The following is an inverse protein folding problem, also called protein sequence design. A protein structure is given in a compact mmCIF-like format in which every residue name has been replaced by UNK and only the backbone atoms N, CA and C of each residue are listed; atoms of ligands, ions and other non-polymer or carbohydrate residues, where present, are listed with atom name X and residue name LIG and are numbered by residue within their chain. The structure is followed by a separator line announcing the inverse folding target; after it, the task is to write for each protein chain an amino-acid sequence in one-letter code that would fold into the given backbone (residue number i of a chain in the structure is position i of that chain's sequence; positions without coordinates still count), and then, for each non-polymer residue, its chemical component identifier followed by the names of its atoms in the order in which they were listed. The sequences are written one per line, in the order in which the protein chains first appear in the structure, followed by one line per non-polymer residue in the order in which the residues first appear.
data_IF_989984149499
#
_entry.id   IF_989984149499
#
_cell.length_a   1.000
_cell.length_b   1.000
_cell.length_c   1.000
_cell.angle_alpha   90.00
_cell.angle_beta   90.00
_cell.angle_gamma   90.00
#
_symmetry.space_group_name_H-M   'P 1'
#
loop_
_entity.id
_entity.type
_entity.pdbx_description
1 polymer ?
#
# COMPACT_ATOMS: atom_id res chain seq x y z
N UNK A 1 -9.92 -14.60 -15.30
CA UNK A 1 -9.36 -13.75 -13.78
C UNK A 1 -7.83 -13.31 -13.97
N UNK A 2 -7.32 -12.41 -14.75
CA UNK A 2 -5.49 -12.08 -14.83
C UNK A 2 -5.22 -11.72 -13.26
N UNK A 3 -3.68 -12.01 -12.73
CA UNK A 3 -3.18 -11.13 -11.91
C UNK A 3 -1.71 -10.61 -12.11
N UNK A 4 -1.35 -9.16 -12.25
CA UNK A 4 0.22 -9.12 -12.68
C UNK A 4 0.68 -8.45 -11.70
N UNK A 5 1.90 -9.19 -11.66
CA UNK A 5 2.67 -9.05 -9.80
C UNK A 5 3.61 -7.59 -10.94
N UNK A 6 3.36 -6.36 -10.35
CA UNK A 6 4.37 -5.38 -10.82
C UNK A 6 5.45 -4.87 -9.53
N UNK A 7 6.42 -4.45 -10.25
CA UNK A 7 7.51 -4.10 -9.43
C UNK A 7 7.35 -3.19 -7.94
N UNK A 8 7.93 -3.92 -6.81
CA UNK A 8 7.03 -3.60 -5.42
C UNK A 8 8.39 -2.78 -4.62
N UNK A 9 10.30 -3.46 -5.21
CA UNK A 9 11.06 -3.19 -4.25
C UNK A 9 10.64 -3.94 -2.57
N UNK A 10 9.94 -3.28 -1.86
CA UNK A 10 9.60 -3.69 -1.05
C UNK A 10 8.35 -4.58 -0.62
N UNK A 11 7.34 -5.12 -0.04
CA UNK A 11 6.04 -5.21 0.27
C UNK A 11 5.16 -5.81 -1.62
N UNK A 12 4.18 -5.00 -1.78
CA UNK A 12 3.57 -5.89 -2.44
C UNK A 12 2.42 -4.58 -3.21
N UNK A 13 2.62 -5.32 -4.76
CA UNK A 13 2.12 -4.22 -5.57
C UNK A 13 1.32 -5.24 -6.87
N UNK A 14 0.27 -5.87 -6.75
CA UNK A 14 -0.66 -6.37 -7.73
C UNK A 14 -1.96 -5.30 -8.27
N UNK A 15 -1.71 -5.74 -9.81
CA UNK A 15 -3.06 -5.63 -11.06
C UNK A 15 -3.62 -6.87 -10.89
N UNK A 16 -5.23 -7.07 -10.45
CA UNK A 16 -5.90 -8.15 -10.43
C UNK A 16 -6.86 -7.46 -11.58
N UNK A 17 -7.65 -8.13 -12.99
CA UNK A 17 -8.55 -8.09 -13.71
C UNK A 17 -9.37 -9.23 -13.72
N UNK A 18 -10.21 -8.96 -13.05
CA UNK A 18 -11.47 -10.28 -12.77
C UNK A 18 -12.81 -9.92 -13.48
N UNK A 19 -13.02 -10.14 -14.87
CA UNK A 19 -13.94 -9.40 -15.57
C UNK A 19 -14.39 -8.35 -15.74
N UNK A 20 -15.43 -7.50 -15.61
CA UNK A 20 -15.09 -5.91 -15.41
C UNK A 20 -14.88 -5.30 -14.24
N UNK A 21 -14.32 -5.93 -13.22
CA UNK A 21 -13.64 -5.43 -11.97
C UNK A 21 -12.11 -5.53 -11.92
N UNK A 22 -11.62 -4.59 -11.74
CA UNK A 22 -10.24 -3.81 -11.80
C UNK A 22 -9.57 -3.39 -10.21
N UNK A 23 -9.08 -4.20 -9.77
CA UNK A 23 -8.18 -4.09 -8.44
C UNK A 23 -6.72 -3.46 -8.51
N UNK A 24 -6.14 -2.63 -7.73
CA UNK A 24 -4.93 -2.27 -7.70
C UNK A 24 -4.58 -2.93 -5.96
N UNK A 25 -3.87 -3.88 -5.49
CA UNK A 25 -3.87 -4.19 -4.34
C UNK A 25 -2.19 -4.08 -4.03
N UNK A 26 -2.61 -3.05 -3.17
CA UNK A 26 -1.07 -2.45 -2.62
C UNK A 26 -0.26 -1.55 -3.70
N UNK A 27 1.08 -0.58 -3.37
CA UNK A 27 1.61 -0.07 -4.43
C UNK A 27 3.08 0.21 -4.16
N UNK A 28 3.55 -0.95 -3.09
CA UNK A 28 5.27 -1.30 -3.26
C UNK A 28 5.63 0.24 -2.44
N UNK A 29 6.56 0.12 -3.10
CA UNK A 29 7.83 1.44 -2.37
C UNK A 29 7.84 2.61 -3.53
N UNK A 30 7.45 3.59 -3.08
CA UNK A 30 7.63 4.99 -3.82
C UNK A 30 8.66 4.89 -4.88
N UNK A 31 9.47 4.45 -4.59
CA UNK A 31 10.75 4.23 -5.95
C UNK A 31 10.28 3.36 -7.61
N UNK A 32 9.44 2.56 -6.59
CA UNK A 32 9.21 1.14 -7.79
C UNK A 32 8.21 1.91 -8.33
N UNK A 33 7.50 2.67 -7.76
CA UNK A 33 6.27 3.12 -8.41
C UNK A 33 6.61 4.22 -9.10
N UNK A 34 7.77 4.83 -9.17
CA UNK A 34 8.04 5.83 -9.84
C UNK A 34 8.62 5.99 -11.02
N UNK A 35 9.67 4.75 -11.31
CA UNK A 35 10.36 4.19 -11.71
C UNK A 35 9.31 3.41 -13.39
N UNK A 36 8.61 2.59 -12.40
CA UNK A 36 8.04 1.12 -13.48
C UNK A 36 6.89 1.27 -13.22
N UNK A 37 6.08 1.35 -11.60
CA UNK A 37 4.15 1.00 -11.61
C UNK A 37 3.83 2.27 -12.78
N UNK A 38 4.13 3.40 -12.48
CA UNK A 38 3.68 4.86 -12.67
C UNK A 38 3.17 4.90 -14.25
N UNK A 39 4.31 4.46 -15.11
CA UNK A 39 4.46 4.58 -16.63
C UNK A 39 3.51 3.26 -17.02
N UNK A 40 3.50 1.92 -16.29
CA UNK A 40 3.00 0.61 -16.69
C UNK A 40 1.33 1.00 -16.74
N UNK A 41 0.92 1.48 -15.22
CA UNK A 41 -0.68 1.69 -14.96
C UNK A 41 -1.77 2.84 -16.14
N UNK A 42 -0.25 4.54 -16.12
CA UNK A 42 -1.22 4.85 -17.34
C UNK A 42 -1.08 4.72 -18.42
N UNK A 43 0.11 3.62 -19.70
CA UNK A 43 -0.29 3.06 -20.14
C UNK A 43 -1.51 2.25 -20.66
N UNK A 44 -1.13 1.15 -19.62
CA UNK A 44 -2.81 0.09 -19.15
C UNK A 44 -4.09 0.65 -19.09
N UNK A 45 -4.24 2.15 -18.61
CA UNK A 45 -5.60 3.12 -18.55
C UNK A 45 -5.58 3.38 -20.14
N UNK A 46 -4.36 4.22 -21.05
CA UNK A 46 -4.84 4.25 -21.61
C UNK A 46 -5.18 3.58 -23.30
N UNK A 47 -4.33 2.20 -22.95
CA UNK A 47 -4.53 1.50 -23.83
C UNK A 47 -5.92 0.28 -24.09
N UNK A 48 -6.33 0.54 -22.88
CA UNK A 48 -7.74 -0.67 -22.35
C UNK A 48 -8.90 0.17 -21.86
N UNK A 49 -9.03 1.68 -21.95
CA UNK A 49 -10.32 2.66 -21.26
C UNK A 49 -10.55 2.10 -19.68
N UNK A 50 -9.68 1.24 -19.03
CA UNK A 50 -10.36 0.71 -18.16
C UNK A 50 -9.82 1.75 -16.75
N UNK A 51 -10.35 1.94 -16.01
CA UNK A 51 -10.25 2.40 -14.66
C UNK A 51 -9.93 1.13 -13.30
N UNK A 52 -9.27 2.01 -12.42
CA UNK A 52 -9.54 0.81 -11.25
C UNK A 52 -10.58 1.28 -10.34
N UNK A 53 -11.28 0.09 -10.20
CA UNK A 53 -12.60 -0.37 -9.76
C UNK A 53 -12.18 -0.31 -8.00
N UNK A 54 -11.25 -0.61 -7.56
CA UNK A 54 -10.86 -0.77 -6.01
C UNK A 54 -9.56 -0.58 -6.11
N UNK A 55 -8.76 0.77 -5.23
CA UNK A 55 -7.23 0.30 -4.58
C UNK A 55 -7.42 -0.08 -3.12
N UNK A 56 -6.78 -1.36 -3.23
CA UNK A 56 -6.98 -2.01 -1.90
C UNK A 56 -5.48 -2.12 -0.98
N UNK A 57 -5.50 -1.36 0.56
CA UNK A 57 -4.42 -1.45 0.86
C UNK A 57 -4.24 -2.20 1.98
N UNK A 58 -3.50 -3.03 2.26
CA UNK A 58 -3.43 -4.06 2.75
C UNK A 58 -3.46 -3.77 4.62
N UNK A 59 -1.99 -3.18 4.37
CA UNK A 59 -1.64 -2.28 5.94
C UNK A 59 -0.99 -1.30 5.51
N UNK A 60 -0.64 -0.04 6.62
CA UNK A 60 -0.13 1.15 7.02
C UNK A 60 1.31 0.90 6.03
N UNK A 61 2.02 -0.25 6.33
CA UNK A 61 3.45 -0.26 6.06
C UNK A 61 4.10 0.28 4.58
N UNK A 62 4.96 1.37 4.97
CA UNK A 62 5.13 2.06 3.77
C UNK A 62 5.09 1.52 2.62
N UNK A 63 6.18 0.38 2.70
CA UNK A 63 6.54 -1.02 1.22
C UNK A 63 5.34 -0.96 0.74
N UNK A 64 3.88 -1.05 1.34
CA UNK A 64 2.51 -1.41 0.80
C UNK A 64 1.56 -0.12 0.62
N UNK A 65 1.49 1.08 1.21
CA UNK A 65 0.75 2.49 1.03
C UNK A 65 1.70 3.48 0.13
N UNK A 66 3.06 3.65 0.22
CA UNK A 66 3.61 4.64 0.06
C UNK A 66 3.27 4.99 -1.71
N UNK A 67 3.72 3.92 -2.27
CA UNK A 67 3.02 3.86 -3.80
C UNK A 67 1.50 4.16 -4.07
N UNK A 68 1.01 3.66 -3.10
CA UNK A 68 -0.60 4.48 -3.47
C UNK A 68 -0.85 6.25 -3.04
N UNK A 69 0.01 6.33 -2.30
CA UNK A 69 0.31 7.51 -2.00
C UNK A 69 0.89 8.46 -3.35
N UNK A 70 1.36 7.97 -3.90
CA UNK A 70 2.26 8.78 -5.11
C UNK A 70 1.12 8.47 -6.45
N UNK A 71 0.30 7.36 -6.28
CA UNK A 71 -0.93 7.13 -7.10
C UNK A 71 -1.73 8.32 -7.20
N UNK A 72 -2.32 8.62 -5.77
CA UNK A 72 -3.22 9.56 -5.46
C UNK A 72 -2.04 11.33 -5.45
N UNK A 73 -1.71 11.42 -5.93
CA UNK A 73 -0.65 12.59 -5.91
C UNK A 73 -0.31 12.67 -7.57
N UNK A 74 -0.30 11.79 -8.43
CA UNK A 74 -0.13 11.69 -9.78
C UNK A 74 -1.35 12.58 -9.95
N UNK A 75 -2.44 11.58 -9.58
CA UNK A 75 -3.64 12.00 -9.77
C UNK A 75 -4.18 13.56 -9.40
N UNK A 76 -3.73 14.48 -8.17
CA UNK A 76 -4.03 15.77 -7.72
C UNK A 76 -3.18 16.34 -8.92
N UNK A 77 -1.95 16.23 -9.48
CA UNK A 77 -1.20 16.54 -9.98
C UNK A 77 -2.00 17.35 -12.08
N UNK A 78 -2.72 16.07 -12.15
CA UNK A 78 -3.35 16.11 -13.36
C UNK A 78 -4.72 16.68 -13.44
N UNK A 79 -5.29 16.72 -11.68
CA UNK A 79 -6.42 17.28 -11.43
C UNK A 79 -6.33 19.04 -11.60
N UNK A 80 -5.48 19.12 -10.92
CA UNK A 80 -4.58 20.83 -11.08
C UNK A 80 -4.33 21.20 -12.01
N UNK A 81 -3.43 20.37 -12.96
CA UNK A 81 -3.58 20.81 -14.69
C UNK A 81 -5.04 20.93 -15.33
N UNK A 82 -5.23 20.20 -15.31
CA UNK A 82 -6.66 20.25 -16.09
C UNK A 82 -7.91 21.37 -15.23
N UNK A 83 -7.97 21.71 -14.49
CA UNK A 83 -8.61 22.70 -13.80
C UNK A 83 -7.64 24.09 -14.44
N UNK A 84 -6.59 24.11 -14.12
CA UNK A 84 -5.94 25.38 -14.94
C UNK A 84 -6.20 25.35 -16.40
N UNK A 85 -5.94 24.57 -16.87
CA UNK A 85 -6.15 24.31 -18.79
C UNK A 85 -7.69 24.92 -18.98
N UNK A 86 -8.80 24.16 -18.04
CA UNK A 86 -9.91 24.61 -18.20
C UNK A 86 -10.38 26.10 -17.78
N UNK A 87 -9.60 26.86 -17.36
CA UNK A 87 -9.57 27.90 -16.79
C UNK A 87 -8.58 29.24 -17.65
N UNK A 88 -8.43 28.60 -18.56
CA UNK A 88 -7.17 29.24 -19.39
C UNK A 88 -6.08 29.82 -19.23
N UNK A 89 -5.65 29.01 -18.19
CA UNK A 89 -4.34 29.55 -17.13
C UNK A 89 -2.98 28.25 -18.28
N UNK A 90 -2.14 28.87 -18.01
CA UNK A 90 -1.05 28.29 -18.40
C UNK A 90 -0.02 28.00 -17.20
N UNK A 91 -0.25 26.06 -17.43
CA UNK A 91 0.27 24.95 -16.72
C UNK A 91 1.26 24.54 -17.50
N UNK A 92 2.06 23.92 -16.94
CA UNK A 92 3.06 22.74 -17.19
C UNK A 92 2.15 21.26 -17.22
N UNK A 93 2.41 19.92 -18.29
CA UNK A 93 1.28 19.58 -17.88
C UNK A 93 2.35 18.26 -17.34
N UNK A 94 2.15 17.69 -16.30
CA UNK A 94 3.15 16.81 -15.61
C UNK A 94 3.79 15.83 -16.98
N UNK A 95 4.84 15.76 -16.00
CA UNK A 95 5.58 14.87 -17.18
C UNK A 95 5.44 13.43 -17.39
N UNK A 96 4.17 12.76 -17.04
CA UNK A 96 4.08 11.17 -16.85
C UNK A 96 2.55 11.37 -17.38
N UNK A 97 2.59 10.12 -17.69
CA UNK A 97 1.22 9.25 -18.36
C UNK A 97 0.06 9.75 -17.24
N UNK A 98 -1.17 10.05 -17.62
CA UNK A 98 -2.37 10.03 -16.73
C UNK A 98 -2.52 8.59 -15.98
N UNK A 99 -2.82 8.90 -15.08
CA UNK A 99 -3.18 7.72 -13.97
C UNK A 99 -4.50 7.43 -14.27
N UNK A 100 -5.02 5.78 -13.88
CA UNK A 100 -5.96 5.55 -14.37
C UNK A 100 -6.94 5.64 -12.94
N UNK A 101 -8.21 6.37 -13.33
CA UNK A 101 -9.16 6.70 -12.26
C UNK A 101 -9.35 5.83 -11.48
N UNK A 102 -9.51 6.23 -9.96
CA UNK A 102 -9.76 5.33 -9.26
C UNK A 102 -11.04 5.63 -8.74
N UNK A 103 -11.58 4.81 -8.46
CA UNK A 103 -13.62 4.67 -7.85
C UNK A 103 -13.59 4.60 -6.65
N UNK A 104 -12.77 3.60 -5.93
CA UNK A 104 -12.97 3.33 -4.27
C UNK A 104 -11.36 3.12 -4.00
N UNK A 105 -11.41 3.22 -2.93
CA UNK A 105 -10.33 2.71 -2.01
C UNK A 105 -10.89 2.07 -0.84
N UNK A 106 -10.15 1.23 -0.36
CA UNK A 106 -10.43 -0.02 0.82
C UNK A 106 -8.93 0.37 1.60
N UNK A 107 -8.96 0.96 2.56
CA UNK A 107 -7.61 1.35 3.84
C UNK A 107 -8.07 1.53 5.25
N UNK A 108 -7.65 0.38 5.88
CA UNK A 108 -7.41 0.56 7.68
C UNK A 108 -6.61 1.43 7.94
N UNK A 109 -6.69 2.55 8.18
CA UNK A 109 -5.88 3.78 8.47
C UNK A 109 -5.55 4.11 9.98
N UNK A 110 -4.36 4.02 10.77
CA UNK A 110 -3.91 3.98 12.07
C UNK A 110 -4.76 5.36 12.96
N UNK A 111 -4.56 6.34 12.46
CA UNK A 111 -5.59 7.24 12.56
C UNK A 111 -7.05 7.36 13.24
N UNK A 112 -7.07 6.65 12.23
CA UNK A 112 -9.26 6.25 12.72
C UNK A 112 -8.82 5.25 14.29
N UNK A 113 -8.11 4.98 14.42
CA UNK A 113 -8.06 3.93 15.58
C UNK A 113 -7.21 4.56 17.01
N UNK A 114 -6.46 5.60 16.88
CA UNK A 114 -5.41 6.26 17.48
C UNK A 114 -5.20 7.71 17.21
N UNK A 115 -5.56 8.39 18.34
CA UNK A 115 -5.76 9.96 18.46
C UNK A 115 -4.37 10.47 18.75
N UNK A 116 -3.88 10.16 19.44
CA UNK A 116 -1.76 10.57 19.12
C UNK A 116 -0.95 10.03 18.34
N UNK A 117 -1.55 9.58 17.26
CA UNK A 117 -0.69 8.72 16.09
C UNK A 117 0.43 9.34 15.84
N UNK A 118 0.77 11.14 15.70
CA UNK A 118 2.06 11.30 15.59
C UNK A 118 2.96 11.14 16.76
N UNK A 119 2.59 11.09 18.00
CA UNK A 119 3.29 11.18 19.47
C UNK A 119 4.12 9.59 18.96
N UNK A 120 3.36 8.81 19.25
CA UNK A 120 3.74 7.29 18.80
C UNK A 120 4.58 6.97 17.80
N UNK A 121 4.73 7.90 16.22
CA UNK A 121 5.57 7.91 15.31
C UNK A 121 6.93 8.43 15.89
N UNK A 122 6.65 9.41 16.40
CA UNK A 122 7.61 10.53 16.69
C UNK A 122 8.89 9.14 18.01
N UNK A 123 8.24 8.87 18.91
CA UNK A 123 8.63 7.52 19.54
C UNK A 123 9.67 6.62 18.83
N UNK A 124 8.75 6.03 18.00
CA UNK A 124 8.94 5.25 17.17
C UNK A 124 10.47 5.74 16.49
N UNK A 125 10.47 6.11 15.45
CA UNK A 125 11.79 7.23 15.22
C UNK A 125 12.58 7.16 15.80
N UNK A 126 12.66 7.64 17.65
CA UNK A 126 13.64 8.09 17.72
C UNK A 126 13.93 6.94 18.52
N UNK A 127 13.69 5.86 19.03
CA UNK A 127 13.79 4.16 19.10
C UNK A 127 14.84 3.73 17.93
N UNK A 128 14.10 3.69 16.73
CA UNK A 128 14.70 3.37 15.57
C UNK A 128 16.27 3.60 15.49
N UNK A 129 16.31 5.40 15.33
CA UNK A 129 17.44 6.03 15.74
C UNK A 129 18.90 4.97 16.61
N UNK A 130 18.32 4.91 18.00
CA UNK A 130 18.86 4.53 18.97
C UNK A 130 19.17 2.82 18.70
N UNK A 131 18.70 2.50 17.27
CA UNK A 131 19.02 1.00 17.27
C UNK A 131 19.54 0.74 16.47
N UNK A 132 19.61 1.55 15.81
CA UNK A 132 20.38 1.49 14.24
C UNK A 132 21.87 1.62 14.36
N UNK A 133 22.72 2.03 15.60
CA UNK A 133 23.60 2.03 15.84
C UNK A 133 24.14 0.95 16.83
N UNK A 134 23.28 -0.25 16.91
CA UNK A 134 23.64 -1.53 17.20
C UNK A 134 24.71 -2.53 16.42
N UNK A 135 25.53 -3.01 16.99
CA UNK A 135 26.15 -4.39 15.64
C UNK A 135 25.26 -5.42 15.80
N UNK A 136 24.27 -5.48 16.82
CA UNK A 136 23.62 -6.80 17.04
C UNK A 136 22.23 -6.69 15.59
N UNK A 137 22.15 -7.65 14.81
CA UNK A 137 22.12 -8.00 13.63
C UNK A 137 19.98 -8.06 13.71
N UNK A 138 19.59 -8.44 15.12
CA UNK A 138 18.25 -8.11 15.25
C UNK A 138 17.81 -7.21 16.17
N UNK A 139 18.81 -6.73 16.68
CA UNK A 139 18.36 -5.09 17.04
C UNK A 139 18.40 -3.95 15.71
N UNK A 140 19.06 -4.71 14.29
CA UNK A 140 18.90 -3.58 13.12
C UNK A 140 18.17 -4.04 12.63
N UNK A 141 17.42 -5.38 12.57
CA UNK A 141 16.77 -5.63 12.15
C UNK A 141 14.71 -4.47 12.67
N UNK A 142 15.03 -5.05 14.17
CA UNK A 142 14.36 -4.28 15.14
C UNK A 142 14.03 -2.76 14.87
N UNK A 143 15.28 -2.36 14.22
CA UNK A 143 15.31 -0.74 14.01
C UNK A 143 14.89 -0.40 12.73
N UNK A 144 14.76 -1.09 11.35
CA UNK A 144 14.33 -1.17 10.52
C UNK A 144 12.51 -0.95 10.38
N UNK A 145 11.83 -2.02 11.34
CA UNK A 145 10.48 -2.32 11.90
C UNK A 145 10.00 -0.87 12.56
N UNK A 146 10.60 -0.43 13.60
CA UNK A 146 10.29 0.79 13.70
C UNK A 146 10.10 1.82 13.30
N UNK A 147 11.42 1.95 12.29
CA UNK A 147 11.46 3.07 11.22
C UNK A 147 10.52 3.01 9.97
N UNK A 148 9.80 1.74 9.81
CA UNK A 148 8.79 1.48 8.84
C UNK A 148 8.01 2.13 9.32
N UNK A 149 7.23 1.46 10.76
CA UNK A 149 5.51 1.94 11.03
C UNK A 149 5.81 3.60 11.37
N UNK A 150 6.66 3.98 11.93
CA UNK A 150 7.05 5.92 12.03
C UNK A 150 7.31 6.07 10.80
N UNK A 151 7.27 5.79 9.64
CA UNK A 151 7.17 6.28 8.26
C UNK A 151 6.03 6.38 7.53
N UNK A 152 5.29 5.36 7.78
CA UNK A 152 3.45 4.33 7.54
C UNK A 152 2.94 5.59 8.04
N UNK A 153 2.59 6.13 8.69
CA UNK A 153 1.80 6.79 9.64
C UNK A 153 1.58 8.36 9.13
N UNK A 154 2.54 9.10 8.94
CA UNK A 154 2.32 10.64 8.05
C UNK A 154 1.99 9.69 6.65
N UNK A 155 1.88 8.62 6.23
CA UNK A 155 1.67 8.20 4.76
C UNK A 155 0.27 7.85 4.48
N UNK A 156 -0.07 7.14 5.75
CA UNK A 156 -1.70 7.05 5.98
C UNK A 156 -2.21 8.05 6.14
N UNK A 157 -2.19 8.98 6.93
CA UNK A 157 -2.84 10.26 7.17
C UNK A 157 -2.99 11.17 5.91
N UNK A 158 -1.45 11.33 5.06
CA UNK A 158 -1.99 11.73 3.66
C UNK A 158 -2.82 11.10 2.73
N UNK A 159 -2.96 9.79 2.47
CA UNK A 159 -3.78 8.76 1.68
C UNK A 159 -5.08 9.59 2.07
N UNK A 160 -5.57 9.54 3.65
CA UNK A 160 -6.50 9.76 4.08
C UNK A 160 -7.13 11.38 3.86
N UNK A 161 -6.04 12.50 3.74
CA UNK A 161 -6.69 13.29 3.36
C UNK A 161 -6.71 14.00 1.63
N UNK A 162 -5.58 13.07 1.50
CA UNK A 162 -6.15 13.05 -0.30
C UNK A 162 -7.27 12.40 -0.90
N UNK A 163 -7.99 11.52 -0.20
CA UNK A 163 -9.36 10.78 -1.04
C UNK A 163 -10.47 11.46 0.00
N UNK A 164 -10.40 12.73 0.64
CA UNK A 164 -11.21 13.38 1.74
C UNK A 164 -11.95 14.03 0.13
N UNK A 165 -13.22 14.56 0.52
CA UNK A 165 -14.28 15.18 -0.22
C UNK A 165 -13.57 16.51 -0.98
N UNK A 166 -12.91 17.28 -0.14
CA UNK A 166 -12.89 18.20 -0.46
C UNK A 166 -11.29 18.65 -1.43
N UNK A 167 -10.47 17.33 -1.17
CA UNK A 167 -9.53 17.26 -2.18
C UNK A 167 -10.14 15.95 -3.47
N UNK A 168 -9.71 14.46 -3.77
CA UNK A 168 -9.88 13.82 -4.61
C UNK A 168 -11.42 13.26 -4.42
N UNK A 169 -12.05 13.53 -3.74
CA UNK A 169 -13.31 13.04 -3.29
C UNK A 169 -13.90 11.16 -3.55
N UNK A 170 -12.59 10.41 -2.55
CA UNK A 170 -13.16 9.20 -3.36
C UNK A 170 -13.33 8.35 -2.24
N UNK A 171 -14.37 7.52 -2.59
CA UNK A 171 -15.07 6.75 -1.38
C UNK A 171 -13.74 5.90 -0.49
N UNK A 172 -14.01 5.69 0.84
CA UNK A 172 -13.27 5.50 1.53
C UNK A 172 -14.21 4.13 2.30
N UNK A 173 -13.72 2.42 2.27
CA UNK A 173 -14.61 1.64 2.68
C UNK A 173 -16.17 1.71 2.62
N UNK A 174 -16.77 2.28 1.50
CA UNK A 174 -18.02 1.98 1.39
C UNK A 174 -18.88 0.62 1.74
N UNK A 175 -18.68 -0.08 1.40
CA UNK A 175 -19.08 -1.81 1.70
C UNK A 175 -19.06 -1.97 3.32
N UNK A 176 -18.06 -1.26 3.72
CA UNK A 176 -18.08 -1.48 5.50
C UNK A 176 -18.80 -0.10 6.26
N UNK A 177 -19.94 0.85 5.77
CA UNK A 177 -20.47 1.80 6.19
C UNK A 177 -19.61 3.13 5.86
N UNK A 178 -18.22 2.87 5.59
CA UNK A 178 -17.21 3.73 5.64
C UNK A 178 -16.12 3.15 7.12
N UNK A 179 -16.84 2.23 7.40
CA UNK A 179 -15.81 1.65 9.00
C UNK A 179 -14.79 1.32 8.36
N UNK A 180 -14.00 0.69 9.33
CA UNK A 180 -12.85 -0.82 8.78
C UNK A 180 -13.31 -1.75 8.22
N UNK A 181 -12.58 -2.26 7.45
CA UNK A 181 -12.70 -2.70 6.44
C UNK A 181 -12.46 -4.54 7.20
N UNK A 182 -13.23 -5.12 8.13
CA UNK A 182 -12.71 -6.77 9.01
C UNK A 182 -13.31 -7.54 8.18
N UNK A 183 -12.34 -8.57 7.78
CA UNK A 183 -12.16 -10.22 7.97
C UNK A 183 -13.43 -10.75 8.42
N UNK A 184 -14.28 -11.30 8.58
CA UNK A 184 -14.66 -11.92 9.52
C UNK A 184 -15.10 -13.60 8.88
N UNK A 185 -14.69 -14.18 10.02
CA UNK A 185 -14.52 -15.67 9.41
C UNK A 185 -14.50 -16.30 8.33
N UNK A 186 -13.49 -17.03 7.97
CA UNK A 186 -12.99 -17.65 6.73
C UNK A 186 -12.43 -18.89 7.13
N UNK A 187 -12.65 -20.26 6.10
CA UNK A 187 -11.92 -21.36 5.68
C UNK A 187 -10.32 -21.15 5.32
N UNK A 188 -9.18 -21.61 5.70
CA UNK A 188 -8.36 -21.07 4.78
C UNK A 188 -8.68 -21.58 3.11
N UNK A 189 -7.88 -20.52 2.16
CA UNK A 189 -7.94 -21.59 1.13
C UNK A 189 -6.47 -22.10 0.79
N UNK A 190 -6.71 -23.42 0.55
CA UNK A 190 -5.15 -23.85 0.27
C UNK A 190 -4.92 -23.82 -1.27
N UNK A 191 -3.72 -23.22 -1.46
CA UNK A 191 -3.25 -23.87 -2.93
C UNK A 191 -2.82 -24.99 -3.15
N UNK A 192 -3.15 -26.05 -3.80
CA UNK A 192 -3.07 -27.20 -3.68
C UNK A 192 -0.81 -27.14 -4.11
N UNK A 193 -0.40 -27.80 -3.04
CA UNK A 193 0.98 -27.62 -2.86
C UNK A 193 1.77 -28.07 -4.16
N UNK A 194 1.08 -28.77 -5.26
CA UNK A 194 1.66 -29.54 -7.23
C UNK A 194 1.82 -28.33 -8.05
N UNK A 195 0.96 -26.93 -7.54
CA UNK A 195 1.02 -25.91 -8.71
C UNK A 195 2.33 -25.90 -9.36
N UNK A 196 2.92 -26.19 -10.46
CA UNK A 196 4.65 -25.71 -11.13
C UNK A 196 4.73 -24.87 -11.41
N UNK A 197 5.74 -24.24 -10.25
CA UNK A 197 6.64 -23.20 -10.41
C UNK A 197 7.15 -22.59 -11.47
N UNK A 198 6.92 -21.91 -12.41
CA UNK A 198 7.71 -21.10 -13.81
C UNK A 198 9.63 -21.40 -13.24
N UNK A 199 10.38 -21.89 -14.11
CA UNK A 199 11.58 -22.27 -13.90
C UNK A 199 12.16 -20.22 -14.14
N UNK A 200 12.77 -20.03 -13.01
CA UNK A 200 13.40 -18.71 -12.69
C UNK A 200 12.75 -17.99 -11.75
N UNK A 201 11.27 -18.52 -11.23
CA UNK A 201 11.00 -18.14 -9.79
C UNK A 201 11.68 -18.70 -8.18
N UNK A 202 13.29 -18.26 -7.93
CA UNK A 202 13.42 -18.90 -6.51
C UNK A 202 12.81 -18.08 -5.26
N UNK A 203 11.73 -19.06 -4.40
CA UNK A 203 11.35 -19.16 -3.42
C UNK A 203 12.17 -19.18 -2.44
N UNK A 204 12.92 -18.22 -1.45
CA UNK A 204 13.97 -18.51 -0.93
C UNK A 204 12.80 -19.01 0.61
N UNK A 205 12.56 -20.32 0.48
CA UNK A 205 12.11 -20.80 1.76
C UNK A 205 13.42 -21.73 2.47
N UNK A 206 13.72 -20.28 3.11
CA UNK A 206 14.30 -20.43 4.42
C UNK A 206 13.67 -21.18 5.42
N UNK A 207 14.08 -22.34 5.68
CA UNK A 207 13.50 -23.20 6.69
C UNK A 207 13.98 -22.14 8.33
N UNK A 208 13.83 -21.12 8.11
CA UNK A 208 14.22 -20.49 9.55
C UNK A 208 12.23 -20.02 10.51
N UNK A 209 11.55 -20.54 9.81
CA UNK A 209 10.13 -19.92 10.80
C UNK A 209 10.13 -21.30 11.61
N UNK A 210 10.88 -21.47 12.81
CA UNK A 210 11.22 -22.04 13.76
C UNK A 210 9.82 -22.46 14.27
N UNK A 211 9.72 -24.24 14.71
CA UNK A 211 8.71 -24.77 15.34
C UNK A 211 8.71 -23.80 16.66
N UNK A 212 7.73 -22.76 16.85
CA UNK A 212 7.31 -21.87 18.06
C UNK A 212 5.47 -22.47 18.32
N UNK A 213 5.35 -23.55 19.12
CA UNK A 213 4.57 -24.00 19.82
C UNK A 213 3.83 -23.08 20.79
N UNK A 214 4.36 -21.66 21.09
CA UNK A 214 4.01 -20.57 22.03
C UNK A 214 4.81 -19.55 21.52
N UNK A 215 3.88 -18.37 21.07
CA UNK A 215 4.19 -17.32 20.86
C UNK A 215 3.85 -16.42 22.32
N UNK A 216 5.15 -16.19 22.56
CA UNK A 216 5.24 -15.33 23.89
C UNK A 216 5.41 -13.71 24.08
N UNK A 217 5.57 -12.89 22.72
CA UNK A 217 5.40 -11.82 22.35
C UNK A 217 5.17 -11.42 21.17
N UNK A 218 4.08 -10.56 20.80
CA UNK A 218 3.93 -9.87 19.81
C UNK A 218 4.71 -8.90 18.87
N UNK A 219 4.91 -9.32 17.81
CA UNK A 219 5.29 -8.13 17.19
C UNK A 219 4.54 -7.54 16.31
N UNK A 220 5.00 -6.09 15.59
CA UNK A 220 4.02 -5.21 15.52
C UNK A 220 3.10 -5.64 13.96
N UNK A 221 4.10 -6.15 13.28
CA UNK A 221 4.01 -6.69 12.24
C UNK A 221 2.77 -7.88 11.85
N UNK A 222 2.85 -8.64 12.86
CA UNK A 222 2.25 -9.74 13.44
C UNK A 222 0.74 -9.50 13.82
N UNK A 223 0.55 -8.07 14.57
CA UNK A 223 -0.98 -7.27 15.06
C UNK A 223 -1.95 -7.57 14.02
N UNK A 224 -1.95 -7.67 13.12
CA UNK A 224 -3.59 -7.84 12.16
C UNK A 224 -3.90 -9.34 12.02
N UNK A 225 -3.77 -10.30 12.62
CA UNK A 225 -4.37 -11.81 12.74
C UNK A 225 -4.21 -12.47 13.71
N UNK A 226 -4.40 -12.17 15.15
CA UNK A 226 -4.07 -12.82 16.56
C UNK A 226 -5.54 -12.48 17.27
N UNK A 227 -6.34 -13.01 17.70
CA UNK A 227 -7.19 -13.49 19.32
C UNK A 227 -8.52 -12.10 19.31
N UNK A 228 -9.61 -12.69 19.88
CA UNK A 228 -10.37 -13.99 20.26
C UNK A 228 -11.47 -14.20 19.15
#
# INVERSE_FOLDING_TARGET
MKITLLPSDKGDCLLIEAGAVTILADGGMPGSYASEVRGYLGKWAEDTGKQLDLVYVSHVDQDHIAGVLQLLEDTVQWRVFDHKHANGQSSGKPPFRRPPKVKRIWHNAFKLMVDESEAIGTVLAARANTLSSSANPSLLRLADAFRSIANSIPEAIKVSRRIAADQLNIPLNGEFGKLLAMVRGHEVISLAANSPIPPGFGVSIDDELGHRKDVTEPNLASLMLLLE
#
